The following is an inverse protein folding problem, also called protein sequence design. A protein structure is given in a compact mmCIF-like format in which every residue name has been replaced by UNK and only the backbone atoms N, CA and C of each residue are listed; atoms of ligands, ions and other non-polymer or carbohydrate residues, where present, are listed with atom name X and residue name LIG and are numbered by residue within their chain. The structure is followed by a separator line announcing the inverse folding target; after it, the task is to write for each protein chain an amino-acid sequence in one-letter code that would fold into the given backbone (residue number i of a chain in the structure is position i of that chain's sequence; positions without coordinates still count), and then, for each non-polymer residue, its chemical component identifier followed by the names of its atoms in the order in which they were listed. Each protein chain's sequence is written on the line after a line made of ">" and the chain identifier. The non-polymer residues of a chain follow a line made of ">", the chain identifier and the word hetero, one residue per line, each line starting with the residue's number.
data_IF_853781905323
#
_entry.id   IF_853781905323
#
_cell.length_a   1.000
_cell.length_b   1.000
_cell.length_c   1.000
_cell.angle_alpha   90.00
_cell.angle_beta   90.00
_cell.angle_gamma   90.00
#
_symmetry.space_group_name_H-M   'P 1'
#
loop_
_entity.id
_entity.type
_entity.pdbx_description
1 polymer ?
#
# COMPACT_ATOMS: atom_id res chain seq x y z
N UNK A 1 40.22 -2.57 -56.38
CA UNK A 1 40.15 -0.96 -56.17
C UNK A 1 39.23 -1.13 -54.95
N UNK A 2 39.66 -0.30 -54.18
CA UNK A 2 39.35 0.86 -53.20
C UNK A 2 37.45 0.30 -52.80
N UNK A 3 36.51 0.18 -51.64
CA UNK A 3 35.93 1.08 -50.81
C UNK A 3 34.88 1.17 -51.16
N UNK A 4 33.71 1.14 -50.25
CA UNK A 4 33.57 1.41 -48.62
C UNK A 4 32.41 0.56 -48.22
N UNK A 5 32.87 0.07 -46.94
CA UNK A 5 31.69 -0.76 -45.99
C UNK A 5 30.56 1.01 -45.45
N UNK A 6 29.43 0.74 -45.57
CA UNK A 6 28.69 1.49 -44.51
C UNK A 6 27.71 0.40 -44.06
N UNK A 7 28.30 0.06 -42.89
CA UNK A 7 27.68 -0.87 -41.57
C UNK A 7 26.81 0.19 -40.64
N UNK A 8 24.97 -0.34 -41.78
CA UNK A 8 23.62 0.17 -40.63
C UNK A 8 23.96 -1.56 -39.37
N UNK A 9 24.80 -0.67 -38.54
CA UNK A 9 24.08 -1.61 -37.32
C UNK A 9 23.15 -1.08 -36.74
N UNK A 10 22.13 -1.79 -37.01
CA UNK A 10 20.83 -1.25 -36.36
C UNK A 10 20.58 -1.76 -34.70
N UNK A 11 21.36 -1.09 -34.11
CA UNK A 11 21.15 -1.30 -33.03
C UNK A 11 19.64 -1.51 -32.39
N UNK A 12 19.18 -2.71 -32.13
CA UNK A 12 18.10 -3.05 -31.80
C UNK A 12 18.20 -3.20 -30.07
N UNK A 13 18.57 -1.62 -29.41
CA UNK A 13 17.44 -1.67 -28.22
C UNK A 13 15.99 -1.41 -28.38
N UNK A 14 15.31 -2.35 -28.50
CA UNK A 14 14.38 -2.78 -27.98
C UNK A 14 14.10 -3.24 -26.75
N UNK A 15 13.96 -1.93 -26.03
CA UNK A 15 14.14 -2.02 -24.31
C UNK A 15 13.14 -3.85 -24.09
N UNK A 16 13.67 -4.92 -23.16
CA UNK A 16 13.72 -5.49 -22.32
C UNK A 16 12.36 -4.64 -21.22
N UNK A 17 11.86 -3.82 -21.22
CA UNK A 17 10.82 -3.15 -20.42
C UNK A 17 9.30 -3.81 -20.18
N UNK A 18 8.86 -4.75 -20.58
CA UNK A 18 7.65 -5.09 -20.89
C UNK A 18 7.15 -6.48 -20.04
N UNK A 19 8.22 -7.23 -19.90
CA UNK A 19 8.10 -8.75 -19.44
C UNK A 19 7.71 -8.63 -17.94
N UNK A 20 8.48 -7.54 -17.14
CA UNK A 20 8.25 -7.83 -15.69
C UNK A 20 6.94 -7.71 -15.06
N UNK A 21 5.89 -7.16 -15.95
CA UNK A 21 4.48 -7.05 -15.09
C UNK A 21 3.30 -8.17 -15.40
N UNK A 22 3.65 -8.49 -16.09
CA UNK A 22 2.88 -9.88 -16.39
C UNK A 22 2.82 -11.27 -15.40
N UNK A 23 3.97 -11.30 -14.62
CA UNK A 23 3.70 -12.30 -13.76
C UNK A 23 3.46 -11.83 -11.94
N UNK A 24 2.79 -10.51 -11.89
CA UNK A 24 2.61 -10.05 -10.72
C UNK A 24 1.46 -10.45 -10.47
N UNK A 25 1.34 -11.57 -9.47
CA UNK A 25 -0.35 -11.85 -9.28
C UNK A 25 -0.68 -11.23 -7.77
N UNK A 26 -1.86 -10.51 -7.86
CA UNK A 26 -2.80 -10.12 -6.58
C UNK A 26 -3.62 -11.46 -6.04
N UNK A 27 -3.05 -11.66 -4.62
CA UNK A 27 -4.00 -12.56 -4.30
C UNK A 27 -4.86 -12.24 -3.18
N UNK A 28 -6.20 -13.06 -3.21
CA UNK A 28 -7.43 -12.45 -2.79
C UNK A 28 -7.28 -12.14 -1.44
N UNK A 29 -8.65 -11.20 -0.92
CA UNK A 29 -8.51 -9.86 0.42
C UNK A 29 -8.89 -11.20 1.50
N UNK A 30 -9.43 -12.20 0.97
CA UNK A 30 -10.33 -12.98 2.14
C UNK A 30 -8.94 -14.02 2.88
N UNK A 31 -8.01 -14.06 1.91
CA UNK A 31 -6.65 -14.94 2.21
C UNK A 31 -5.89 -13.97 3.18
N UNK A 32 -5.74 -13.09 2.82
CA UNK A 32 -4.72 -11.71 3.78
C UNK A 32 -5.83 -11.55 4.75
N UNK A 33 -6.91 -11.70 4.84
CA UNK A 33 -7.93 -11.75 6.52
C UNK A 33 -7.18 -13.04 7.58
N UNK A 34 -7.70 -14.05 6.95
CA UNK A 34 -7.48 -15.22 7.49
C UNK A 34 -5.85 -15.42 7.80
N UNK A 35 -5.10 -14.75 6.85
CA UNK A 35 -3.51 -15.16 7.47
C UNK A 35 -3.24 -14.55 8.37
N UNK A 36 -3.95 -12.90 8.12
CA UNK A 36 -3.80 -11.73 9.68
C UNK A 36 -4.77 -12.11 10.70
N UNK A 37 -5.71 -13.09 10.86
CA UNK A 37 -6.12 -13.66 12.23
C UNK A 37 -5.51 -15.11 12.45
N UNK A 38 -4.71 -15.51 11.78
CA UNK A 38 -4.14 -16.85 12.36
C UNK A 38 -2.40 -16.24 12.98
N UNK A 39 -2.14 -15.06 12.22
CA UNK A 39 -0.72 -14.74 13.15
C UNK A 39 -1.10 -14.19 14.11
N UNK A 40 0.14 -14.34 15.45
CA UNK A 40 0.28 -13.75 16.13
C UNK A 40 0.69 -12.18 16.62
N UNK A 41 0.27 -11.57 16.98
CA UNK A 41 0.84 -9.79 16.37
C UNK A 41 1.11 -9.45 17.80
N UNK A 42 2.15 -8.77 18.06
CA UNK A 42 2.49 -7.87 18.99
C UNK A 42 2.40 -6.49 18.52
N UNK A 43 2.12 -5.68 19.53
CA UNK A 43 2.44 -4.12 19.67
C UNK A 43 3.84 -3.64 19.67
N UNK A 44 4.18 -2.72 19.09
CA UNK A 44 5.53 -2.45 19.15
C UNK A 44 6.13 -1.18 19.38
N UNK A 45 5.19 -0.36 18.68
CA UNK A 45 5.38 1.68 18.96
C UNK A 45 4.12 2.11 18.68
N UNK A 46 3.93 3.25 18.91
CA UNK A 46 3.18 4.22 18.18
C UNK A 46 4.10 5.69 17.64
N UNK A 47 3.89 6.05 16.64
CA UNK A 47 4.66 7.54 15.61
C UNK A 47 4.09 7.68 14.38
N UNK A 48 4.81 8.56 13.63
CA UNK A 48 4.09 9.34 12.58
C UNK A 48 4.44 8.37 11.62
N UNK A 49 3.55 7.44 10.67
CA UNK A 49 4.19 6.32 9.80
C UNK A 49 4.05 7.77 8.50
N UNK A 50 4.78 7.47 7.36
CA UNK A 50 5.08 7.76 6.10
C UNK A 50 3.08 8.02 5.48
N UNK A 51 3.49 9.20 5.33
CA UNK A 51 2.01 9.95 4.74
C UNK A 51 1.16 10.77 6.05
N UNK A 52 1.13 10.70 6.99
CA UNK A 52 1.07 11.07 8.51
C UNK A 52 1.62 12.04 9.50
N UNK A 53 1.45 13.24 9.20
CA UNK A 53 2.13 14.41 9.48
C UNK A 53 1.52 14.90 10.97
N UNK A 54 0.44 14.39 11.41
CA UNK A 54 -0.35 14.43 12.52
C UNK A 54 -0.58 13.88 13.46
N UNK A 55 -1.19 12.78 12.93
CA UNK A 55 -1.74 11.61 13.38
C UNK A 55 -0.39 10.23 13.57
N UNK A 56 -0.68 10.03 14.84
CA UNK A 56 -0.14 8.78 14.72
C UNK A 56 -0.43 7.49 14.53
N UNK A 57 -0.18 6.48 13.80
CA UNK A 57 -0.05 5.32 13.35
C UNK A 57 0.30 3.94 14.54
N UNK A 58 -0.33 2.95 14.91
CA UNK A 58 0.21 1.94 15.63
C UNK A 58 0.48 0.85 14.81
N UNK A 59 2.12 0.37 15.26
CA UNK A 59 2.16 -0.49 14.65
C UNK A 59 2.72 -2.00 15.37
N UNK A 60 1.86 -2.92 14.70
CA UNK A 60 1.81 -4.31 14.88
C UNK A 60 2.64 -5.17 13.98
N UNK A 61 3.40 -6.48 14.96
CA UNK A 61 4.41 -7.24 14.14
C UNK A 61 4.11 -8.61 14.51
N UNK A 62 4.09 -9.39 13.25
CA UNK A 62 4.59 -10.95 13.29
C UNK A 62 5.86 -11.64 12.62
N UNK A 63 5.80 -12.81 12.47
CA UNK A 63 7.03 -13.27 11.71
C UNK A 63 6.78 -12.47 10.32
N UNK A 64 5.89 -12.55 9.42
CA UNK A 64 5.36 -12.28 7.99
C UNK A 64 4.72 -10.92 7.82
N UNK A 65 4.20 -10.32 8.76
CA UNK A 65 4.01 -9.40 8.74
C UNK A 65 4.50 -8.01 9.64
N UNK A 66 4.36 -6.91 9.30
CA UNK A 66 3.87 -5.52 9.55
C UNK A 66 2.84 -5.06 9.16
N UNK A 67 2.41 -4.21 10.23
CA UNK A 67 0.75 -4.00 10.18
C UNK A 67 1.33 -2.24 11.12
N UNK A 68 1.02 -1.18 10.22
CA UNK A 68 0.41 0.01 10.82
C UNK A 68 -1.36 0.27 10.20
N UNK A 69 -1.29 0.03 12.31
CA UNK A 69 -2.92 0.59 12.25
C UNK A 69 -2.93 2.21 12.32
N UNK A 70 -3.36 2.89 11.25
CA UNK A 70 -3.22 4.20 10.69
C UNK A 70 -4.46 4.96 11.48
N UNK A 71 -4.46 5.93 12.69
CA UNK A 71 -4.78 6.94 13.25
C UNK A 71 -5.04 5.75 15.04
N UNK A 72 -4.21 5.54 15.37
CA UNK A 72 -3.79 4.53 16.51
C UNK A 72 -4.73 5.22 17.62
N UNK A 73 -4.76 6.22 17.63
CA UNK A 73 -6.02 6.85 18.55
C UNK A 73 -7.09 7.63 18.29
N UNK A 74 -8.05 7.45 17.73
CA UNK A 74 -9.10 8.74 16.48
C UNK A 74 -9.14 9.44 17.56
N UNK A 75 -8.90 10.78 17.86
CA UNK A 75 -10.12 11.94 18.38
C UNK A 75 -11.25 11.38 17.52
N UNK A 76 -11.89 12.53 18.68
CA UNK A 76 -13.64 11.87 18.65
C UNK A 76 -13.78 13.04 16.89
N UNK A 77 -12.95 13.57 16.33
CA UNK A 77 -13.42 14.78 15.45
C UNK A 77 -12.62 14.12 13.60
N UNK A 78 -12.09 12.72 13.77
CA UNK A 78 -11.20 12.63 12.42
C UNK A 78 -11.76 11.76 11.78
N UNK A 79 -12.41 12.03 10.44
CA UNK A 79 -13.59 10.97 9.27
C UNK A 79 -12.52 9.79 9.21
N UNK A 80 -11.28 9.41 9.21
CA UNK A 80 -10.68 8.53 8.21
C UNK A 80 -10.14 6.96 9.36
N UNK A 81 -9.97 5.91 9.05
CA UNK A 81 -9.06 5.05 9.31
C UNK A 81 -8.65 4.26 8.22
N UNK A 82 -7.71 3.63 8.73
CA UNK A 82 -6.94 2.23 7.73
C UNK A 82 -5.52 1.71 8.61
N UNK A 83 -5.58 1.21 7.35
CA UNK A 83 -4.43 -0.24 7.76
C UNK A 83 -3.33 -0.08 6.52
N UNK A 84 -2.34 -0.05 6.83
CA UNK A 84 -1.13 0.16 6.12
C UNK A 84 -0.70 -1.29 6.16
N UNK A 85 -0.72 -2.78 5.49
CA UNK A 85 -0.43 -3.93 5.26
C UNK A 85 1.09 -4.35 4.57
N UNK A 86 2.10 -4.70 5.67
CA UNK A 86 3.68 -5.12 4.89
C UNK A 86 3.06 -6.67 5.17
N UNK A 87 3.04 -6.98 3.97
CA UNK A 87 3.26 -8.69 3.92
C UNK A 87 3.85 -9.58 2.96
N UNK A 88 5.17 -10.50 3.06
CA UNK A 88 5.91 -11.21 2.34
C UNK A 88 5.20 -11.90 1.06
N UNK A 89 3.72 -12.52 1.54
CA UNK A 89 3.17 -12.88 0.28
C UNK A 89 2.12 -12.09 -0.13
N UNK A 90 1.73 -10.96 0.13
CA UNK A 90 0.84 -10.13 -0.54
C UNK A 90 1.00 -8.88 -1.41
N UNK A 91 2.47 -8.42 -0.54
CA UNK A 91 2.74 -7.03 -0.58
C UNK A 91 2.66 -6.45 0.10
N UNK A 92 2.17 -4.72 0.10
CA UNK A 92 2.20 -3.51 0.81
C UNK A 92 0.42 -3.20 0.45
N UNK A 93 0.20 -3.71 1.24
CA UNK A 93 -1.70 -3.32 1.21
C UNK A 93 -2.42 -2.21 2.02
N UNK A 94 -3.19 -1.34 1.37
CA UNK A 94 -3.61 -0.48 2.00
C UNK A 94 -5.23 -0.54 2.04
N UNK A 95 -5.75 -0.35 3.18
CA UNK A 95 -7.29 -0.24 3.48
C UNK A 95 -7.37 1.09 4.11
N UNK A 96 -8.29 1.73 3.44
CA UNK A 96 -8.91 3.07 3.52
C UNK A 96 -9.93 3.18 4.09
N UNK A 97 -10.74 4.07 4.70
CA UNK A 97 -11.92 4.83 4.99
C UNK A 97 -11.56 6.24 5.02
N UNK A 98 -12.59 7.59 4.59
CA UNK A 98 -12.64 8.73 5.07
C UNK A 98 -13.95 9.26 4.42
N UNK A 99 -14.24 9.61 5.65
CA UNK A 99 -15.35 10.72 5.83
C UNK A 99 -15.48 12.12 5.47
N UNK A 100 -15.67 12.49 3.73
CA UNK A 100 -15.86 13.72 3.01
C UNK A 100 -17.11 14.37 3.64
N UNK A 101 -17.11 15.40 3.36
CA UNK A 101 -18.29 16.47 2.94
C UNK A 101 -19.26 15.62 2.03
N UNK A 102 -20.91 15.13 2.86
CA UNK A 102 -21.69 14.36 1.59
C UNK A 102 -21.29 13.18 1.60
N UNK A 103 -19.93 12.69 1.76
CA UNK A 103 -19.31 11.30 0.79
C UNK A 103 -18.71 10.10 1.88
N UNK A 104 -18.64 9.16 2.13
CA UNK A 104 -17.88 8.49 2.54
C UNK A 104 -16.61 7.37 1.56
N UNK A 105 -16.12 7.52 1.76
CA UNK A 105 -15.09 7.05 0.21
C UNK A 105 -14.23 5.73 1.20
N UNK A 106 -14.08 4.84 0.36
CA UNK A 106 -13.75 3.43 0.89
C UNK A 106 -13.09 2.95 -0.55
N UNK A 107 -11.68 2.60 0.33
CA UNK A 107 -10.70 2.18 -0.84
C UNK A 107 -9.58 0.89 -0.38
N UNK A 108 -9.21 -0.06 -1.43
CA UNK A 108 -8.12 -0.72 -1.26
C UNK A 108 -7.51 -0.88 -2.20
N UNK A 109 -6.07 -0.88 -1.97
CA UNK A 109 -4.85 -0.68 -2.85
C UNK A 109 -3.78 -1.66 -2.45
N UNK A 110 -3.14 -2.12 -3.60
CA UNK A 110 -1.84 -2.83 -3.51
C UNK A 110 -0.99 -1.59 -3.89
N UNK A 111 0.19 -1.16 -3.11
CA UNK A 111 1.22 -0.48 -3.62
C UNK A 111 2.41 -0.96 -3.68
N UNK A 112 2.64 -2.17 -3.74
CA UNK A 112 3.61 -2.82 -4.04
C UNK A 112 3.69 -4.39 -4.00
N UNK A 113 4.02 -4.78 -4.77
CA UNK A 113 3.80 -6.41 -5.10
C UNK A 113 4.43 -7.29 -4.00
N UNK A 114 4.44 -8.69 -3.48
CA UNK A 114 5.43 -9.34 -2.78
C UNK A 114 6.69 -9.52 -3.61
N UNK A 115 6.97 -9.60 -4.86
CA UNK A 115 8.69 -9.90 -5.44
C UNK A 115 9.19 -8.67 -5.10
N UNK A 116 8.42 -7.36 -5.44
CA UNK A 116 9.38 -6.26 -5.23
C UNK A 116 9.72 -6.14 -3.63
N UNK A 117 8.59 -6.76 -2.94
CA UNK A 117 8.78 -5.85 -1.53
C UNK A 117 9.68 -6.88 -0.67
N UNK A 118 10.32 -7.95 -1.10
CA UNK A 118 11.00 -9.03 -0.41
C UNK A 118 12.70 -8.77 -1.03
N UNK A 119 12.88 -7.56 -1.86
CA UNK A 119 14.12 -7.02 -2.28
C UNK A 119 14.35 -5.78 -0.86
N UNK A 120 13.48 -5.71 -0.29
CA UNK A 120 13.91 -4.02 0.83
C UNK A 120 13.37 -4.97 2.13
N UNK A 121 12.47 -5.57 2.09
CA UNK A 121 12.08 -6.65 3.56
C UNK A 121 12.62 -7.76 3.59
N UNK A 122 12.96 -7.84 4.57
CA UNK A 122 13.31 -9.64 4.59
C UNK A 122 12.66 -10.07 6.46
N UNK A 123 12.35 -11.26 6.30
CA UNK A 123 11.77 -12.13 7.56
C UNK A 123 12.38 -12.85 8.46
N UNK A 124 12.70 -12.15 9.61
CA UNK A 124 10.98 -12.18 10.11
C UNK A 124 10.93 -10.49 10.83
N UNK A 125 10.17 -9.99 10.69
CA UNK A 125 9.30 -8.88 10.55
C UNK A 125 9.04 -8.11 11.96
N UNK A 126 9.54 -9.16 13.23
CA UNK A 126 9.57 -8.47 14.73
C UNK A 126 10.55 -7.24 14.65
N UNK A 127 11.28 -6.93 14.27
CA UNK A 127 12.62 -6.29 14.57
C UNK A 127 11.96 -5.38 13.86
N UNK A 128 11.23 -4.78 13.01
CA UNK A 128 10.39 -3.84 12.39
C UNK A 128 10.17 -2.41 13.06
N UNK A 129 10.47 -1.38 12.79
CA UNK A 129 10.14 -0.57 13.13
C UNK A 129 9.58 0.63 12.23
N UNK A 130 8.78 1.96 13.09
CA UNK A 130 7.59 2.65 11.85
C UNK A 130 8.82 3.44 11.05
N UNK A 131 9.51 3.94 11.93
CA UNK A 131 11.34 4.34 10.56
C UNK A 131 11.91 3.88 9.94
N UNK A 132 11.52 2.11 9.79
CA UNK A 132 11.68 1.40 9.05
C UNK A 132 11.07 1.14 7.75
N UNK A 133 9.36 0.87 8.12
CA UNK A 133 8.67 1.11 7.12
C UNK A 133 8.50 2.20 6.61
N UNK A 134 8.82 3.50 7.11
CA UNK A 134 9.04 4.85 6.76
C UNK A 134 9.94 4.97 5.50
N UNK A 135 11.28 4.50 5.51
CA UNK A 135 12.05 4.47 4.97
C UNK A 135 12.14 3.49 3.71
N UNK A 136 11.25 2.31 3.85
CA UNK A 136 10.83 1.27 2.56
C UNK A 136 9.70 2.26 1.57
N UNK A 137 8.82 2.76 2.55
CA UNK A 137 7.74 3.89 2.37
C UNK A 137 8.23 4.70 1.06
N UNK A 138 8.97 5.32 1.74
CA UNK A 138 9.65 6.82 0.88
C UNK A 138 10.42 5.88 -0.26
N UNK A 139 11.22 5.13 -0.26
CA UNK A 139 11.81 4.35 -1.81
C UNK A 139 11.10 4.15 -2.63
N UNK A 140 9.71 3.38 -2.40
CA UNK A 140 9.44 2.92 -2.74
C UNK A 140 8.35 4.45 -3.84
N UNK A 141 7.80 5.23 -2.92
CA UNK A 141 6.95 6.60 -3.10
C UNK A 141 8.20 7.31 -4.15
N UNK A 142 8.89 7.81 -3.61
CA UNK A 142 10.53 8.58 -4.08
C UNK A 142 10.09 8.67 -5.69
N UNK A 143 9.74 7.14 -6.36
CA UNK A 143 9.81 6.73 -7.91
C UNK A 143 8.30 7.02 -8.58
N UNK A 144 7.50 7.96 -7.67
CA UNK A 144 6.01 7.90 -8.54
C UNK A 144 5.36 8.90 -8.33
N UNK A 145 6.07 9.85 -8.06
CA UNK A 145 4.98 10.99 -7.93
C UNK A 145 4.73 11.76 -6.02
N UNK A 146 4.00 13.00 -6.19
CA UNK A 146 3.75 13.28 -5.20
C UNK A 146 2.80 12.20 -3.79
N UNK A 147 3.60 12.20 -3.22
CA UNK A 147 3.25 11.20 -2.10
C UNK A 147 1.54 11.23 -1.17
N UNK A 148 0.92 10.50 -2.05
CA UNK A 148 -0.62 11.01 -1.29
C UNK A 148 -1.31 9.49 -0.87
N UNK A 149 -1.46 9.52 0.36
CA UNK A 149 -1.98 9.01 1.35
C UNK A 149 -3.47 8.37 1.55
N UNK A 150 -3.87 10.10 1.32
CA UNK A 150 -5.64 10.07 1.31
C UNK A 150 -5.83 10.45 -0.26
N UNK A 151 -7.37 10.37 -0.41
CA UNK A 151 -7.78 11.02 -1.85
C UNK A 151 -7.07 12.36 -1.92
N UNK A 152 -7.02 13.28 -0.89
CA UNK A 152 -6.91 14.80 -0.95
C UNK A 152 -5.75 14.94 0.08
N UNK A 153 -4.56 14.12 0.07
CA UNK A 153 -3.79 15.31 1.20
C UNK A 153 -2.39 14.67 0.61
N UNK A 154 -1.62 16.16 0.54
CA UNK A 154 -0.26 16.00 -0.49
C UNK A 154 1.18 16.57 0.60
N UNK A 155 1.89 15.08 0.87
CA UNK A 155 2.95 15.17 1.57
C UNK A 155 3.69 17.34 1.22
N UNK A 156 3.54 17.40 0.58
CA UNK A 156 4.82 18.26 -0.55
C UNK A 156 3.72 19.95 0.00
N UNK A 157 2.88 19.77 0.26
CA UNK A 157 2.08 21.46 0.61
C UNK A 157 1.41 21.43 2.01
N UNK A 158 1.30 19.86 2.41
CA UNK A 158 0.45 20.07 3.69
C UNK A 158 -0.62 19.73 3.73
N UNK A 159 -1.30 20.10 2.73
CA UNK A 159 -2.79 20.25 2.08
C UNK A 159 -3.18 19.57 1.60
N UNK A 160 -4.77 19.57 1.61
CA UNK A 160 -5.52 19.08 0.85
C UNK A 160 -5.31 19.02 -0.80
N UNK A 161 -5.40 17.97 -1.36
CA UNK A 161 -5.12 17.86 -2.74
C UNK A 161 -6.00 17.17 -3.68
N UNK A 162 -6.66 17.67 -4.59
CA UNK A 162 -7.72 16.75 -5.36
C UNK A 162 -6.85 15.96 -6.74
N UNK A 163 -5.36 16.26 -6.97
CA UNK A 163 -4.88 15.51 -8.23
C UNK A 163 -3.79 14.54 -7.62
N UNK A 164 -3.89 14.59 -6.19
CA UNK A 164 -2.67 13.78 -5.87
C UNK A 164 -2.22 12.36 -6.06
N UNK A 165 -3.45 11.69 -6.42
CA UNK A 165 -3.36 10.45 -6.83
C UNK A 165 -3.04 10.20 -8.16
N UNK A 166 -2.45 11.60 -9.24
CA UNK A 166 -2.39 11.25 -10.24
C UNK A 166 -0.29 10.24 -10.39
N UNK A 167 -0.76 9.02 -10.69
CA UNK A 167 0.33 8.35 -11.04
C UNK A 167 0.95 6.96 -10.22
N UNK A 168 0.03 6.76 -9.58
CA UNK A 168 0.64 5.53 -8.99
C UNK A 168 -0.06 4.49 -9.50
N UNK A 169 0.75 3.72 -10.33
CA UNK A 169 0.67 2.66 -11.27
C UNK A 169 -0.53 2.14 -11.23
N UNK A 170 -1.32 1.95 -12.34
CA UNK A 170 -2.63 1.68 -12.07
C UNK A 170 -2.71 0.11 -11.99
N UNK A 171 -3.94 -0.54 -10.80
CA UNK A 171 -4.25 -1.49 -10.61
C UNK A 171 -5.29 -1.57 -11.89
N UNK A 172 -5.38 -0.98 -12.47
CA UNK A 172 -6.05 -1.28 -14.12
C UNK A 172 -5.53 -2.05 -15.45
N UNK A 173 -4.59 -2.56 -14.71
CA UNK A 173 -4.33 -4.35 -15.13
C UNK A 173 -4.42 -5.31 -14.44
N UNK A 174 -5.20 -5.42 -13.22
CA UNK A 174 -5.76 -6.49 -12.47
C UNK A 174 -7.54 -6.30 -12.35
N UNK A 175 -8.03 -6.38 -13.39
CA UNK A 175 -9.17 -5.99 -13.57
C UNK A 175 -9.91 -7.31 -12.38
N UNK A 176 -9.94 -8.07 -12.10
CA UNK A 176 -10.19 -9.19 -11.13
C UNK A 176 -10.17 -9.29 -9.96
N UNK A 177 -9.27 -8.26 -9.42
CA UNK A 177 -8.96 -7.61 -7.91
C UNK A 177 -9.40 -6.57 -7.84
N UNK A 178 -9.60 -5.21 -8.98
CA UNK A 178 -10.40 -4.77 -9.20
C UNK A 178 -11.97 -4.70 -8.84
N UNK A 179 -12.40 -5.21 -9.32
CA UNK A 179 -13.90 -5.86 -9.04
C UNK A 179 -13.87 -6.24 -7.49
N UNK A 180 -13.82 -7.44 -6.97
CA UNK A 180 -13.41 -7.94 -5.62
C UNK A 180 -13.08 -6.87 -4.62
N UNK A 181 -12.40 -5.90 -4.64
CA UNK A 181 -12.49 -4.84 -3.61
C UNK A 181 -13.35 -3.59 -3.84
N UNK A 182 -13.57 -3.28 -5.31
CA UNK A 182 -14.42 -2.64 -5.69
C UNK A 182 -15.92 -2.97 -4.95
N UNK A 183 -16.26 -4.25 -5.21
CA UNK A 183 -17.75 -4.81 -4.35
C UNK A 183 -17.15 -4.77 -2.75
N UNK A 184 -15.92 -5.03 -2.32
CA UNK A 184 -16.01 -5.14 -1.12
C UNK A 184 -15.79 -3.69 -0.46
N UNK A 185 -15.83 -2.40 -0.90
CA UNK A 185 -15.76 -0.84 -1.06
C UNK A 185 -17.04 -0.45 -1.00
N UNK A 186 -17.95 -1.08 -2.15
CA UNK A 186 -19.25 -0.66 -2.26
C UNK A 186 -20.37 -0.89 -1.60
N UNK A 187 -19.86 -2.07 -0.34
CA UNK A 187 -20.72 -2.73 0.37
C UNK A 187 -20.81 -2.10 1.62
N UNK A 188 -21.56 -1.06 2.09
CA UNK A 188 -21.18 -0.94 3.87
C UNK A 188 -21.39 -1.81 5.07
N UNK A 189 -22.09 -2.65 4.42
CA UNK A 189 -21.93 -3.98 5.91
C UNK A 189 -20.84 -4.57 5.51
N UNK A 190 -20.47 -5.08 4.44
CA UNK A 190 -18.68 -5.90 4.57
C UNK A 190 -17.75 -5.35 4.34
N UNK A 191 -17.80 -3.68 4.58
CA UNK A 191 -16.66 -2.86 4.96
C UNK A 191 -16.40 -2.70 6.45
N UNK A 192 -17.88 -2.30 6.74
CA UNK A 192 -18.03 -2.21 8.66
C UNK A 192 -17.37 -3.98 8.77
N UNK A 193 -18.12 -4.38 8.88
CA UNK A 193 -17.44 -6.30 9.31
C UNK A 193 -15.94 -6.44 8.98
N UNK A 194 -15.32 -6.20 8.24
CA UNK A 194 -13.61 -5.78 7.55
C UNK A 194 -13.09 -5.66 8.77
N UNK A 195 -13.15 -4.01 9.08
CA UNK A 195 -12.75 -3.21 9.91
C UNK A 195 -13.18 -3.67 11.32
N UNK A 196 -14.54 -3.97 11.66
CA UNK A 196 -14.47 -4.03 12.89
C UNK A 196 -13.61 -5.52 13.56
N UNK A 197 -13.42 -6.49 12.21
CA UNK A 197 -12.43 -7.50 12.43
C UNK A 197 -11.11 -7.25 12.51
N UNK A 198 -10.31 -6.21 11.62
CA UNK A 198 -9.37 -5.88 11.99
C UNK A 198 -9.34 -5.15 13.26
N UNK A 199 -10.48 -4.24 13.97
CA UNK A 199 -9.63 -3.41 14.90
C UNK A 199 -9.72 -4.43 16.47
N UNK A 200 -10.22 -5.63 16.07
CA UNK A 200 -10.22 -7.05 17.09
C UNK A 200 -8.71 -7.34 16.98
N UNK A 201 -8.08 -8.02 15.92
CA UNK A 201 -6.71 -8.14 15.61
C UNK A 201 -5.82 -6.77 16.34
N UNK A 202 -5.79 -5.63 15.63
CA UNK A 202 -5.31 -4.67 16.23
C UNK A 202 -5.73 -4.03 17.15
N UNK A 203 -6.21 -3.84 18.89
CA UNK A 203 -6.86 -3.38 19.44
C UNK A 203 -6.42 -2.18 20.18
N UNK A 204 -5.54 -1.20 19.62
CA UNK A 204 -5.04 -0.46 20.42
C UNK A 204 -5.46 1.36 19.60
#
# INVERSE_FOLDING_TARGET
>A
MKNTILTTIILVLGFAGKSFAQNLEAKPLDLLVQQLESSKFTFKESGLAHGFFSIHSCLYVSEEFAVLKNYCVPKKKYPAKGYTIFSKKFGVIDLYQEQLPGVVQRDVRISVFPENLYQVMKSPMPSYRIKTLNAVSDHFYKLRGPACWSTNFSRYTEQAEYQCNVGLDTVSGFFDWADETQALAGSDADWNALFNKLERIFPK
#
